data_IF_302331600315
#
_entry.id   IF_302331600315
#
_cell.length_a   1.000
_cell.length_b   1.000
_cell.length_c   1.000
_cell.angle_alpha   90.00
_cell.angle_beta   90.00
_cell.angle_gamma   90.00
#
_symmetry.space_group_name_H-M   'P 1'
#
loop_
_entity.id
_entity.type
_entity.pdbx_description
1 polymer ?
#
# COMPACT_ATOMS: atom_id res chain seq x y z
N UNK A 1 3.98 4.45 12.90
CA UNK A 1 4.31 3.53 11.36
C UNK A 1 5.99 3.89 10.82
N UNK A 2 6.12 5.20 10.72
CA UNK A 2 7.91 5.62 10.74
C UNK A 2 8.67 5.10 11.53
N UNK A 3 8.23 5.27 13.07
CA UNK A 3 9.37 5.12 14.04
C UNK A 3 9.79 3.14 13.63
N UNK A 4 9.03 2.41 13.22
CA UNK A 4 8.64 1.34 12.54
C UNK A 4 9.56 0.66 11.39
N UNK A 5 10.04 1.73 11.03
CA UNK A 5 10.51 1.74 9.79
C UNK A 5 10.12 1.65 8.47
N UNK A 6 8.26 1.66 8.67
CA UNK A 6 7.49 1.91 7.71
C UNK A 6 7.26 3.07 6.54
N UNK A 7 7.63 3.01 5.37
CA UNK A 7 6.75 4.32 4.36
C UNK A 7 5.26 3.84 3.52
N UNK A 8 5.00 4.62 4.27
CA UNK A 8 2.93 4.38 3.90
C UNK A 8 3.16 4.51 2.70
N UNK A 9 3.67 5.43 2.12
CA UNK A 9 3.46 5.83 0.66
C UNK A 9 4.45 4.96 -0.11
N UNK A 10 5.10 4.36 -0.14
CA UNK A 10 5.27 3.18 -0.56
C UNK A 10 4.90 2.11 -0.84
N UNK A 11 4.33 1.58 0.69
CA UNK A 11 3.54 0.75 0.61
C UNK A 11 2.45 0.80 -0.32
N UNK A 12 1.91 1.73 -0.07
CA UNK A 12 0.48 2.02 -1.09
C UNK A 12 0.31 2.24 -2.13
N UNK A 13 1.38 2.51 -2.89
CA UNK A 13 1.75 2.75 -4.27
C UNK A 13 1.77 1.12 -4.84
N UNK A 14 2.19 0.26 -3.78
CA UNK A 14 2.70 -0.85 -4.37
C UNK A 14 1.42 -1.71 -4.78
N UNK A 15 0.37 -1.29 -3.74
CA UNK A 15 -1.01 -2.02 -3.71
C UNK A 15 -1.79 -1.09 -4.75
N UNK A 16 -1.55 -0.13 -5.23
CA UNK A 16 -3.07 0.37 -6.00
C UNK A 16 -2.65 0.39 -7.40
N UNK A 17 -1.14 -0.03 -8.10
CA UNK A 17 -1.25 -0.96 -9.09
C UNK A 17 -2.17 -1.81 -9.60
N UNK A 18 -2.71 -2.66 -8.72
CA UNK A 18 -3.62 -3.84 -8.88
C UNK A 18 -5.54 -3.33 -9.01
N UNK A 19 -5.34 -2.04 -8.34
CA UNK A 19 -6.92 -1.65 -8.49
C UNK A 19 -6.81 -0.46 -10.09
N UNK A 20 -5.92 -0.68 -10.69
CA UNK A 20 -5.69 -0.07 -11.82
C UNK A 20 -5.90 1.48 -10.88
N UNK A 21 -5.29 1.99 -10.02
CA UNK A 21 -5.06 3.29 -9.25
C UNK A 21 -4.12 3.82 -8.79
N UNK A 22 -4.09 4.80 -8.26
CA UNK A 22 -2.95 5.60 -7.57
C UNK A 22 -3.31 5.56 -6.18
N UNK A 23 -2.14 6.65 -5.59
CA UNK A 23 -1.97 6.40 -4.12
C UNK A 23 -0.50 7.69 -3.66
N UNK A 24 -0.90 8.37 -2.05
CA UNK A 24 -0.07 9.11 -1.96
C UNK A 24 -0.75 9.46 -0.62
N UNK A 25 0.39 10.25 0.04
CA UNK A 25 0.19 11.11 1.37
C UNK A 25 1.55 11.38 1.82
N UNK A 26 1.68 11.18 3.57
CA UNK A 26 2.97 11.07 3.94
C UNK A 26 3.15 9.75 4.42
N UNK A 27 4.56 9.70 4.89
CA UNK A 27 5.59 8.41 4.90
C UNK A 27 4.77 7.91 6.45
N UNK A 28 4.31 8.69 7.77
CA UNK A 28 3.21 8.22 8.23
C UNK A 28 1.82 7.83 8.01
N UNK A 29 0.86 7.95 7.35
CA UNK A 29 0.14 8.22 6.45
C UNK A 29 -0.60 8.01 5.15
N UNK A 30 -1.07 7.39 4.16
CA UNK A 30 -1.12 7.28 2.73
C UNK A 30 -2.48 6.07 2.36
N UNK A 31 -3.03 6.69 1.49
CA UNK A 31 -4.44 6.34 0.81
C UNK A 31 -4.21 6.12 -0.51
N UNK A 32 -5.00 5.44 -1.37
CA UNK A 32 -5.02 4.73 -2.58
C UNK A 32 -6.39 4.35 -2.92
N UNK A 33 -6.73 4.29 -4.17
CA UNK A 33 -7.79 4.43 -5.08
C UNK A 33 -7.36 4.15 -6.56
N UNK A 34 -8.42 3.17 -6.85
CA UNK A 34 -8.86 2.96 -8.21
C UNK A 34 -10.16 2.37 -9.14
N UNK A 35 -10.01 2.31 -10.12
CA UNK A 35 -11.29 2.28 -11.22
C UNK A 35 -11.48 0.50 -11.29
N UNK A 36 -10.52 -0.51 -10.64
CA UNK A 36 -10.69 -1.78 -10.72
C UNK A 36 -10.66 -2.29 -9.85
N UNK A 37 -12.29 -2.54 -9.05
CA UNK A 37 -12.57 -3.06 -7.52
C UNK A 37 -12.33 -4.57 -7.89
N UNK A 38 -12.45 -5.62 -9.01
CA UNK A 38 -11.66 -6.81 -8.90
C UNK A 38 -9.86 -7.34 -8.64
N UNK A 39 -9.54 -6.11 -8.37
CA UNK A 39 -8.03 -6.24 -7.68
C UNK A 39 -7.60 -6.00 -6.30
N UNK A 40 -9.05 -5.60 -5.32
CA UNK A 40 -8.87 -5.09 -4.18
C UNK A 40 -7.96 -6.52 -3.30
N UNK A 41 -8.30 -7.47 -3.49
CA UNK A 41 -8.03 -8.56 -3.17
C UNK A 41 -6.73 -8.63 -3.12
N UNK A 42 -5.78 -8.84 -4.12
CA UNK A 42 -4.85 -8.51 -4.37
C UNK A 42 -4.12 -7.50 -3.73
N UNK A 43 -4.73 -6.59 -3.84
CA UNK A 43 -4.26 -5.44 -3.56
C UNK A 43 -3.70 -5.03 -2.00
N UNK A 44 -4.73 -5.51 -1.33
CA UNK A 44 -4.60 -6.22 -0.15
C UNK A 44 -3.67 -7.16 0.45
N UNK A 45 -3.38 -7.87 -0.11
CA UNK A 45 -2.25 -9.09 -0.31
C UNK A 45 -0.93 -8.58 -0.20
N UNK A 46 -0.54 -8.13 -1.34
CA UNK A 46 0.72 -7.26 -1.61
C UNK A 46 0.89 -6.18 -0.22
N UNK A 47 -0.14 -4.93 -0.06
CA UNK A 47 0.17 -4.28 1.35
C UNK A 47 0.65 -5.54 2.53
N UNK A 48 -0.42 -6.59 2.66
CA UNK A 48 0.30 -7.07 3.92
C UNK A 48 1.59 -7.79 3.62
N UNK A 49 2.02 -8.59 2.75
CA UNK A 49 3.48 -9.12 2.60
C UNK A 49 4.52 -7.66 2.53
N UNK A 50 4.45 -6.79 2.01
CA UNK A 50 5.26 -5.98 2.07
C UNK A 50 5.52 -5.29 4.01
N UNK A 51 4.02 -5.26 4.20
CA UNK A 51 4.11 -4.32 5.75
C UNK A 51 4.87 -5.96 6.29
N UNK A 52 4.48 -7.25 6.13
CA UNK A 52 5.56 -8.40 6.77
C UNK A 52 7.48 -8.35 6.53
N UNK A 53 7.35 -7.72 5.35
CA UNK A 53 8.94 -7.56 4.63
C UNK A 53 9.27 -6.59 5.58
N UNK A 54 8.69 -5.49 6.03
CA UNK A 54 9.29 -4.35 6.45
C UNK A 54 9.52 -4.46 7.88
N UNK A 55 8.81 -4.86 8.79
CA UNK A 55 8.90 -5.07 10.22
C UNK A 55 9.37 -6.89 10.51
N UNK A 56 10.35 -6.97 10.25
CA UNK A 56 10.93 -7.88 10.61
C UNK A 56 12.58 -7.75 11.75
#
# INVERSE_FOLDING_TARGET
AVDAGVDCVHLIRSAAGHIKGGGGGRPDMAQAGGKDSSGLAAALNTARDNLKATLK
#
